data_IF_262956998733
#
_entry.id   IF_262956998733
#
_cell.length_a   1.000
_cell.length_b   1.000
_cell.length_c   1.000
_cell.angle_alpha   90.00
_cell.angle_beta   90.00
_cell.angle_gamma   90.00
#
_symmetry.space_group_name_H-M   'P 1'
#
loop_
_entity.id
_entity.type
_entity.pdbx_description
1 polymer ?
#
# COMPACT_ATOMS: atom_id res chain seq x y z
N UNK A 1 7.05 -1.71 -8.74
CA UNK A 1 7.41 -0.90 -9.70
C UNK A 1 7.79 0.30 -9.01
N UNK A 2 9.20 0.95 -8.54
CA UNK A 2 9.70 2.16 -8.22
C UNK A 2 10.70 2.94 -9.18
N UNK A 3 10.66 2.63 -10.38
CA UNK A 3 11.53 3.46 -11.56
C UNK A 3 11.19 4.49 -12.19
N UNK A 4 10.00 5.07 -12.26
CA UNK A 4 9.11 6.44 -12.83
C UNK A 4 8.84 7.30 -12.33
N UNK A 5 9.76 7.55 -11.22
CA UNK A 5 9.46 9.00 -10.32
C UNK A 5 10.57 9.31 -10.52
N UNK A 6 10.74 10.57 -10.94
CA UNK A 6 11.98 11.77 -11.26
C UNK A 6 12.18 12.12 -10.14
N UNK A 7 10.66 11.97 -8.90
CA UNK A 7 10.98 13.15 -7.92
C UNK A 7 11.95 11.65 -6.64
N UNK A 8 12.94 12.91 -6.31
CA UNK A 8 13.17 12.45 -4.72
C UNK A 8 12.51 11.48 -3.41
N UNK A 9 12.53 10.31 -3.26
CA UNK A 9 11.21 9.91 -2.56
C UNK A 9 11.59 10.62 -0.54
N UNK A 10 9.90 10.65 -0.36
CA UNK A 10 10.01 11.19 0.75
C UNK A 10 9.06 10.40 1.62
N UNK A 11 9.74 10.67 2.71
CA UNK A 11 8.92 9.04 4.06
C UNK A 11 7.97 9.88 4.49
N UNK A 12 6.35 8.90 4.40
CA UNK A 12 5.18 9.65 4.62
C UNK A 12 5.14 9.74 6.23
N UNK A 13 5.95 8.79 6.88
CA UNK A 13 5.70 9.24 8.56
C UNK A 13 6.22 10.46 9.04
N UNK A 14 7.58 10.81 8.18
CA UNK A 14 7.95 12.43 9.00
C UNK A 14 8.70 13.53 8.03
N UNK A 15 7.99 13.10 7.06
CA UNK A 15 8.02 13.95 5.26
C UNK A 15 9.68 14.52 5.61
N UNK A 16 10.27 13.62 5.59
CA UNK A 16 12.09 13.40 5.26
C UNK A 16 12.57 12.90 4.07
N UNK A 17 13.98 13.10 3.16
CA UNK A 17 14.45 13.06 2.36
C UNK A 17 14.86 11.23 2.33
N UNK A 18 13.70 10.53 2.22
CA UNK A 18 14.78 9.08 2.34
C UNK A 18 12.84 7.68 2.27
N UNK A 19 13.43 6.94 2.00
CA UNK A 19 12.23 5.51 2.11
C UNK A 19 11.64 5.38 2.93
N UNK A 20 10.46 5.31 3.16
CA UNK A 20 9.66 4.51 4.37
C UNK A 20 10.19 3.79 5.36
N UNK A 21 10.87 2.48 4.29
CA UNK A 21 11.59 1.30 4.66
C UNK A 21 12.86 1.76 5.86
N UNK A 22 13.62 2.72 5.37
CA UNK A 22 14.53 3.27 6.36
C UNK A 22 14.76 4.41 7.67
N UNK A 23 12.95 4.31 7.51
CA UNK A 23 12.61 6.15 8.18
C UNK A 23 12.98 5.54 9.78
N UNK A 24 13.94 5.95 10.71
CA UNK A 24 13.93 5.66 11.88
C UNK A 24 12.95 6.29 13.23
N UNK A 25 11.87 6.90 12.79
CA UNK A 25 11.09 7.29 13.96
C UNK A 25 9.71 6.21 14.09
N UNK A 26 10.09 6.58 15.40
CA UNK A 26 9.00 5.53 16.13
C UNK A 26 7.48 4.93 15.24
N UNK A 27 7.04 3.58 15.66
CA UNK A 27 5.50 3.82 15.63
C UNK A 27 4.54 4.55 15.87
N UNK A 28 4.90 4.72 17.09
CA UNK A 28 4.09 5.41 18.10
C UNK A 28 4.32 7.32 18.29
N UNK A 29 5.40 7.19 17.41
CA UNK A 29 5.07 8.61 17.51
C UNK A 29 4.22 9.67 16.65
N UNK A 30 3.42 10.63 16.10
CA UNK A 30 2.78 11.11 15.27
C UNK A 30 3.19 11.38 14.14
N UNK A 31 2.63 11.25 12.76
CA UNK A 31 3.09 11.33 11.71
C UNK A 31 3.66 12.90 11.58
N UNK A 32 4.60 13.52 10.54
CA UNK A 32 4.50 14.55 10.36
C UNK A 32 3.83 15.10 8.87
N UNK A 33 2.86 15.97 8.86
CA UNK A 33 1.76 16.54 8.01
C UNK A 33 2.86 16.94 6.59
N UNK A 34 2.70 16.61 5.61
CA UNK A 34 3.39 17.16 4.72
C UNK A 34 2.92 18.63 3.88
N UNK A 35 1.70 19.21 4.27
CA UNK A 35 0.86 20.33 4.03
C UNK A 35 1.39 21.57 4.87
N UNK A 36 1.72 21.11 6.56
CA UNK A 36 1.51 22.65 7.34
C UNK A 36 2.34 21.65 8.07
N UNK A 37 3.34 20.46 8.23
CA UNK A 37 3.93 20.28 9.17
C UNK A 37 3.91 19.68 11.07
N UNK A 38 2.49 19.91 10.78
CA UNK A 38 1.89 19.20 12.52
C UNK A 38 1.99 18.12 12.57
N UNK A 39 1.31 17.36 13.89
CA UNK A 39 1.53 16.09 14.29
C UNK A 39 0.54 15.48 13.68
N UNK A 40 -0.32 14.81 12.50
CA UNK A 40 -1.29 14.04 11.79
C UNK A 40 -0.42 14.08 10.20
N UNK A 41 -1.18 13.02 10.11
CA UNK A 41 -0.93 12.66 8.13
C UNK A 41 -1.67 13.72 7.53
N UNK A 42 -1.13 13.82 6.06
CA UNK A 42 -1.46 14.71 5.26
C UNK A 42 -2.97 14.67 4.81
N UNK A 43 -3.45 13.88 5.52
CA UNK A 43 -4.78 12.84 5.24
C UNK A 43 -6.08 13.29 6.11
N UNK A 44 -5.55 14.06 7.15
CA UNK A 44 -6.24 14.22 8.85
C UNK A 44 -7.03 15.58 7.65
N UNK A 45 -8.60 15.23 8.21
CA UNK A 45 -9.46 16.40 7.87
C UNK A 45 -9.46 17.78 8.31
N UNK A 46 -8.73 17.68 9.33
CA UNK A 46 -8.92 18.57 10.34
C UNK A 46 -8.11 19.83 10.00
N UNK A 47 -6.64 19.32 8.85
CA UNK A 47 -5.49 20.11 8.55
C UNK A 47 -6.25 21.17 8.22
N UNK A 48 -5.92 22.58 8.24
CA UNK A 48 -5.81 24.01 7.98
C UNK A 48 -5.57 24.09 6.47
N UNK A 49 -4.43 23.67 6.23
CA UNK A 49 -3.99 23.64 4.36
C UNK A 49 -4.91 23.18 3.69
N UNK A 50 -4.79 22.01 4.17
CA UNK A 50 -6.22 20.48 3.12
C UNK A 50 -7.41 21.50 3.16
N UNK A 51 -8.34 21.71 4.57
CA UNK A 51 -9.48 22.47 3.92
C UNK A 51 -8.85 23.72 3.30
N UNK A 52 -7.65 24.58 3.17
CA UNK A 52 -7.71 25.70 1.93
C UNK A 52 -7.81 25.09 0.97
N UNK A 53 -6.94 24.31 0.87
CA UNK A 53 -6.84 23.44 -0.54
C UNK A 53 -8.06 22.75 -1.33
N UNK A 54 -8.92 22.25 -0.87
CA UNK A 54 -10.46 21.99 -0.78
C UNK A 54 -11.33 22.89 -1.25
N UNK A 55 -11.31 24.02 -0.39
CA UNK A 55 -11.73 25.42 -0.53
C UNK A 55 -11.48 25.83 -2.05
N UNK A 56 -10.06 26.12 -2.29
CA UNK A 56 -9.56 26.68 -3.91
C UNK A 56 -10.06 26.07 -4.86
N UNK A 57 -10.19 23.99 -4.77
CA UNK A 57 -10.45 23.89 -5.85
C UNK A 57 -11.90 23.91 -5.86
N UNK A 58 -12.79 23.76 -4.57
CA UNK A 58 -14.06 23.83 -5.28
C UNK A 58 -14.77 24.86 -5.84
N UNK A 59 -13.81 26.40 -5.59
CA UNK A 59 -13.87 27.44 -6.10
C UNK A 59 -14.05 27.56 -7.02
N UNK A 60 -12.69 26.72 -7.74
CA UNK A 60 -12.20 27.23 -9.29
C UNK A 60 -12.92 25.96 -10.16
N UNK A 61 -13.64 26.56 -11.47
CA UNK A 61 -14.10 25.74 -11.95
C UNK A 61 -12.98 24.40 -12.61
N UNK A 62 -13.56 23.20 -12.29
CA UNK A 62 -12.64 21.78 -12.26
C UNK A 62 -11.50 22.21 -13.72
N UNK A 63 -10.51 22.06 -13.55
CA UNK A 63 -9.77 22.05 -14.77
C UNK A 63 -10.53 21.53 -15.78
N UNK A 64 -10.29 21.98 -16.72
CA UNK A 64 -11.22 21.38 -18.12
C UNK A 64 -9.91 20.47 -18.66
N UNK A 65 -9.60 19.15 -17.96
CA UNK A 65 -9.02 18.31 -18.34
C UNK A 65 -9.71 17.62 -19.69
N UNK A 66 -8.93 17.90 -21.04
CA UNK A 66 -9.50 17.18 -21.85
C UNK A 66 -8.48 15.90 -21.60
N UNK A 67 -9.59 15.01 -21.04
CA UNK A 67 -9.30 13.60 -21.27
C UNK A 67 -9.82 13.37 -22.73
N UNK A 68 -8.77 12.95 -23.64
CA UNK A 68 -9.18 12.53 -24.88
C UNK A 68 -9.23 11.12 -24.44
N UNK A 69 -11.01 10.87 -24.59
CA UNK A 69 -11.32 9.97 -24.22
C UNK A 69 -11.10 8.33 -24.73
N UNK A 70 -10.03 8.19 -24.49
CA UNK A 70 -9.40 6.47 -24.65
C UNK A 70 -10.17 6.21 -23.35
N UNK A 71 -11.55 5.43 -24.13
CA UNK A 71 -12.63 4.40 -23.58
C UNK A 71 -12.16 3.09 -23.03
N UNK A 72 -11.13 3.44 -22.12
CA UNK A 72 -10.73 2.06 -21.29
C UNK A 72 -12.53 1.44 -20.60
N UNK A 73 -12.91 0.59 -20.80
CA UNK A 73 -14.25 -0.14 -20.98
C UNK A 73 -13.64 -0.39 -19.21
N UNK A 74 -14.09 0.14 -17.90
CA UNK A 74 -13.46 -0.52 -16.75
C UNK A 74 -14.42 -2.06 -16.76
N UNK A 75 -14.11 -3.20 -16.73
CA UNK A 75 -13.92 -4.37 -16.29
C UNK A 75 -15.08 -4.47 -15.00
N UNK A 76 -15.47 -5.68 -15.24
CA UNK A 76 -16.20 -5.73 -13.56
C UNK A 76 -15.52 -6.29 -12.78
N UNK A 77 -15.94 -6.84 -11.08
CA UNK A 77 -15.20 -7.26 -10.44
C UNK A 77 -15.22 -9.13 -11.40
N UNK A 78 -16.34 -9.82 -11.54
CA UNK A 78 -16.30 -10.61 -12.10
C UNK A 78 -15.54 -11.06 -13.58
N UNK A 79 -15.33 -9.73 -14.38
CA UNK A 79 -14.34 -9.74 -15.37
C UNK A 79 -12.96 -9.76 -15.62
N UNK A 80 -12.55 -9.26 -14.27
CA UNK A 80 -11.21 -9.03 -13.81
C UNK A 80 -10.96 -10.60 -13.56
N UNK A 81 -11.07 -11.63 -12.79
CA UNK A 81 -10.95 -12.90 -12.60
C UNK A 81 -10.81 -13.74 -13.73
N UNK A 82 -11.58 -13.50 -15.03
CA UNK A 82 -11.63 -14.61 -15.88
C UNK A 82 -11.17 -14.53 -17.75
N UNK A 83 -9.96 -13.74 -16.96
CA UNK A 83 -8.67 -13.56 -17.89
C UNK A 83 -7.52 -13.99 -17.60
N UNK A 84 -6.89 -14.85 -17.08
CA UNK A 84 -5.74 -15.34 -17.11
C UNK A 84 -5.47 -16.85 -17.85
N UNK A 85 -5.68 -17.05 -18.96
CA UNK A 85 -5.06 -18.07 -19.74
C UNK A 85 -4.21 -17.10 -20.86
N UNK A 86 -2.94 -16.90 -20.85
CA UNK A 86 -1.63 -17.11 -21.39
C UNK A 86 -0.68 -18.00 -19.92
N UNK A 87 -0.05 -19.04 -20.39
CA UNK A 87 0.67 -19.71 -20.47
C UNK A 87 2.24 -19.22 -19.32
N UNK A 88 2.13 -19.49 -18.25
CA UNK A 88 3.35 -19.63 -17.53
C UNK A 88 3.24 -20.98 -16.56
N UNK A 89 3.98 -21.90 -16.72
CA UNK A 89 4.20 -23.18 -16.10
C UNK A 89 4.07 -22.59 -14.59
N UNK A 90 3.16 -22.78 -13.57
CA UNK A 90 3.23 -22.31 -12.33
C UNK A 90 3.13 -23.40 -11.66
N UNK A 91 4.32 -23.96 -11.32
CA UNK A 91 4.28 -24.94 -10.03
C UNK A 91 3.01 -24.70 -8.97
N UNK A 92 2.72 -26.59 -8.81
CA UNK A 92 0.79 -25.52 -8.04
C UNK A 92 1.22 -24.95 -6.76
N UNK A 93 0.68 -24.10 -6.39
CA UNK A 93 0.28 -23.31 -5.11
C UNK A 93 1.11 -24.17 -3.84
N UNK A 94 0.70 -25.57 -3.68
CA UNK A 94 1.06 -26.09 -2.94
C UNK A 94 2.62 -26.16 -2.73
N UNK A 95 3.65 -26.51 -3.66
CA UNK A 95 4.44 -26.58 -3.80
C UNK A 95 5.66 -25.53 -3.18
N UNK A 96 4.92 -23.83 -3.56
CA UNK A 96 5.25 -22.77 -3.28
C UNK A 96 5.07 -22.80 -1.39
N UNK A 97 3.95 -22.97 -0.95
CA UNK A 97 3.85 -22.99 0.07
C UNK A 97 4.24 -24.31 1.36
N UNK A 98 4.77 -25.04 0.60
CA UNK A 98 5.60 -26.92 1.09
C UNK A 98 6.93 -25.91 1.06
N UNK A 99 7.32 -25.13 0.07
CA UNK A 99 8.71 -24.26 0.11
C UNK A 99 9.33 -23.04 1.37
N UNK A 100 7.90 -22.61 1.14
CA UNK A 100 7.62 -21.61 2.55
C UNK A 100 7.56 -22.39 4.12
N UNK A 101 6.97 -23.41 4.10
CA UNK A 101 6.90 -24.14 5.71
C UNK A 101 8.07 -24.91 5.92
N UNK A 102 9.03 -25.46 5.19
CA UNK A 102 10.50 -26.08 5.37
C UNK A 102 11.58 -25.04 5.64
N UNK A 103 11.19 -23.51 5.23
CA UNK A 103 12.31 -22.85 5.20
C UNK A 103 11.51 -22.20 6.87
N UNK A 104 11.04 -22.54 7.46
CA UNK A 104 10.23 -21.97 8.80
C UNK A 104 10.88 -22.73 9.73
N UNK A 105 11.03 -24.13 9.63
CA UNK A 105 11.01 -25.18 10.66
C UNK A 105 12.58 -25.25 11.16
N UNK A 106 13.73 -24.24 11.25
CA UNK A 106 14.95 -24.56 11.74
C UNK A 106 14.56 -23.56 13.31
N UNK A 107 13.31 -22.99 13.83
CA UNK A 107 13.95 -22.19 14.97
C UNK A 107 12.62 -22.19 15.69
N UNK A 108 12.03 -23.00 16.09
CA UNK A 108 10.77 -23.79 16.68
C UNK A 108 11.05 -25.05 17.61
N UNK A 109 10.72 -25.33 18.54
CA UNK A 109 11.16 -26.57 19.30
C UNK A 109 10.02 -27.46 19.09
N UNK A 110 9.94 -29.03 18.95
CA UNK A 110 9.41 -29.93 18.46
C UNK A 110 8.30 -30.00 19.43
N UNK A 111 6.90 -29.54 19.59
CA UNK A 111 5.68 -30.01 19.62
C UNK A 111 4.80 -29.21 19.28
N UNK A 112 4.45 -28.60 18.03
CA UNK A 112 3.28 -27.59 18.08
C UNK A 112 2.38 -28.45 16.77
N UNK A 113 1.22 -28.57 17.16
CA UNK A 113 0.47 -29.22 16.45
C UNK A 113 -0.47 -28.50 15.80
N UNK A 114 -0.81 -28.78 14.59
CA UNK A 114 -1.41 -28.08 13.56
C UNK A 114 -2.65 -27.25 14.18
N UNK A 115 -2.93 -27.61 15.26
CA UNK A 115 -4.41 -26.80 16.05
C UNK A 115 -3.64 -25.78 16.51
N UNK A 116 -2.46 -25.51 17.00
CA UNK A 116 -1.79 -24.09 17.94
C UNK A 116 -1.41 -23.23 16.19
N UNK A 117 -1.39 -23.43 15.27
CA UNK A 117 -1.76 -22.51 13.83
C UNK A 117 -2.91 -21.64 14.35
N UNK A 118 -4.05 -22.81 13.85
CA UNK A 118 -5.01 -22.02 13.84
C UNK A 118 -5.57 -20.92 14.68
N UNK A 119 -5.21 -20.77 15.90
CA UNK A 119 -5.62 -19.84 16.88
C UNK A 119 -5.05 -18.87 16.90
N UNK A 120 -3.65 -18.32 16.66
CA UNK A 120 -3.11 -17.46 16.03
C UNK A 120 -3.35 -16.57 14.77
N UNK A 121 -4.27 -16.97 14.18
CA UNK A 121 -4.87 -16.61 13.08
C UNK A 121 -6.20 -15.59 12.84
N UNK A 122 -6.98 -16.35 14.10
CA UNK A 122 -8.50 -15.67 14.79
C UNK A 122 -7.94 -14.43 15.52
N UNK A 123 -7.06 -14.03 16.02
CA UNK A 123 -7.26 -12.41 16.55
C UNK A 123 -7.30 -11.49 15.56
#
# INVERSE_FOLDING_TARGET
TRSFCYYYPRCVKCDEDHLSESCNKSKDSPARCALCSGEHTANYKGCPSYKKIIKKIVTTPPPVHTHDKVKSKAKTYVEATSSNSTNFNFEPISNILSQFVTQLLPHYPTNFTFIDTLKLITI
#
